data_IF_044015887338
#
_entry.id   IF_044015887338
#
_cell.length_a   1.000
_cell.length_b   1.000
_cell.length_c   1.000
_cell.angle_alpha   90.00
_cell.angle_beta   90.00
_cell.angle_gamma   90.00
#
_symmetry.space_group_name_H-M   'P 1'
#
loop_
_entity.id
_entity.type
_entity.pdbx_description
1 polymer ?
#
# COMPACT_ATOMS: atom_id res chain seq x y z
N UNK A 1 13.72 -12.68 23.97
CA UNK A 1 12.98 -11.51 24.04
C UNK A 1 12.45 -12.51 22.44
N UNK A 2 11.21 -12.05 22.33
CA UNK A 2 10.91 -11.84 20.80
C UNK A 2 11.00 -10.70 20.10
N UNK A 3 11.90 -11.20 18.89
CA UNK A 3 11.52 -9.80 18.41
C UNK A 3 10.12 -9.20 17.77
N UNK A 4 10.32 -8.68 18.13
CA UNK A 4 8.83 -7.63 17.79
C UNK A 4 8.77 -7.14 16.14
N UNK A 5 8.15 -8.02 15.48
CA UNK A 5 7.24 -8.05 13.90
C UNK A 5 7.10 -6.46 13.70
N UNK A 6 7.96 -6.47 12.28
CA UNK A 6 7.29 -5.01 11.75
C UNK A 6 6.32 -4.85 11.24
N UNK A 7 5.64 -3.76 11.39
CA UNK A 7 3.74 -3.79 10.66
C UNK A 7 3.68 -4.40 9.30
N UNK A 8 4.35 -4.16 8.39
CA UNK A 8 4.31 -4.92 7.41
C UNK A 8 4.57 -6.31 7.64
N UNK A 9 5.00 -6.93 8.04
CA UNK A 9 5.19 -8.48 8.61
C UNK A 9 4.18 -8.81 9.20
N UNK A 10 3.47 -7.96 10.09
CA UNK A 10 2.04 -8.61 10.44
C UNK A 10 0.89 -8.18 9.58
N UNK A 11 0.94 -6.79 8.97
CA UNK A 11 0.39 -6.84 7.49
C UNK A 11 -0.02 -8.12 6.36
N UNK A 12 0.95 -8.46 5.89
CA UNK A 12 1.27 -9.55 5.39
C UNK A 12 0.40 -11.12 5.87
N UNK A 13 1.21 -11.11 6.95
CA UNK A 13 0.43 -12.53 7.74
C UNK A 13 -1.20 -12.68 8.07
N UNK A 14 -1.84 -11.42 8.35
CA UNK A 14 -3.15 -10.79 8.00
C UNK A 14 -3.85 -11.35 6.61
N UNK A 15 -3.26 -10.63 5.45
CA UNK A 15 -3.03 -11.17 4.39
C UNK A 15 -3.65 -12.50 4.15
N UNK A 16 -2.78 -13.22 4.37
CA UNK A 16 -2.72 -14.51 3.87
C UNK A 16 -3.78 -15.79 5.33
N UNK A 17 -4.03 -15.00 6.38
CA UNK A 17 -5.22 -15.89 6.90
C UNK A 17 -6.11 -15.57 6.31
N UNK A 18 -6.90 -14.32 6.00
CA UNK A 18 -7.49 -14.27 4.99
C UNK A 18 -8.27 -14.76 4.06
N UNK A 19 -7.18 -15.47 3.45
CA UNK A 19 -7.20 -16.30 2.01
C UNK A 19 -6.95 -17.52 2.22
N UNK A 20 -7.69 -18.29 1.32
CA UNK A 20 -8.01 -19.80 1.19
C UNK A 20 -6.82 -20.13 0.70
N UNK A 21 -5.79 -19.55 -0.57
CA UNK A 21 -4.55 -19.55 -0.97
C UNK A 21 -3.38 -18.36 -0.76
N UNK A 22 -3.07 -18.90 0.24
CA UNK A 22 -1.71 -17.91 0.77
C UNK A 22 -0.97 -17.25 -0.15
N UNK A 23 -0.96 -17.93 -1.30
CA UNK A 23 -0.20 -17.46 -2.66
C UNK A 23 -0.55 -16.27 -2.90
N UNK A 24 -2.03 -15.57 -3.05
CA UNK A 24 -2.57 -15.08 -3.65
C UNK A 24 -2.17 -14.01 -2.90
N UNK A 25 -1.61 -13.69 -1.69
CA UNK A 25 -1.24 -12.65 -0.67
C UNK A 25 -0.08 -11.50 -2.15
N UNK A 26 0.42 -12.25 -2.85
CA UNK A 26 1.24 -11.45 -4.18
C UNK A 26 0.40 -10.92 -4.91
N UNK A 27 -0.78 -11.72 -5.44
CA UNK A 27 -1.49 -10.96 -5.94
C UNK A 27 -2.29 -9.66 -5.33
N UNK A 28 -3.09 -9.72 -4.25
CA UNK A 28 -3.24 -8.58 -3.34
C UNK A 28 -2.84 -7.66 -3.21
N UNK A 29 -1.37 -7.94 -2.72
CA UNK A 29 -0.24 -6.81 -2.34
C UNK A 29 0.46 -6.24 -3.79
N UNK A 30 0.35 -6.87 -5.13
CA UNK A 30 1.00 -6.01 -6.31
C UNK A 30 -0.46 -5.23 -6.91
N UNK A 31 -1.63 -5.91 -6.38
CA UNK A 31 -2.88 -4.85 -6.85
C UNK A 31 -3.05 -3.52 -5.57
N UNK A 32 -2.69 -3.76 -4.50
CA UNK A 32 -3.22 -2.66 -3.48
C UNK A 32 -1.20 -1.51 -4.09
N UNK A 33 -0.59 -2.15 -4.28
CA UNK A 33 0.75 -1.35 -4.11
C UNK A 33 0.63 -0.52 -5.65
N UNK A 34 0.17 -0.35 -6.72
CA UNK A 34 -0.14 0.05 -8.23
C UNK A 34 -0.30 -0.71 -8.96
N UNK A 35 -0.27 -1.72 -9.17
CA UNK A 35 -0.75 -2.94 -10.18
C UNK A 35 0.83 -2.58 -11.61
N UNK A 36 1.78 -2.52 -11.16
CA UNK A 36 3.13 -2.70 -11.95
C UNK A 36 3.16 -3.46 -12.67
N UNK A 37 3.17 -3.52 -13.85
CA UNK A 37 2.82 -4.39 -15.36
C UNK A 37 4.05 -5.33 -15.08
N UNK A 38 5.38 -4.45 -14.78
CA UNK A 38 6.22 -5.29 -15.22
C UNK A 38 6.95 -6.32 -13.46
N UNK A 39 6.08 -5.93 -12.27
CA UNK A 39 6.23 -6.42 -11.38
C UNK A 39 5.34 -7.56 -11.58
N UNK A 40 4.05 -7.72 -12.21
CA UNK A 40 3.43 -9.15 -12.13
C UNK A 40 3.89 -9.98 -13.05
N UNK A 41 4.68 -10.05 -13.87
CA UNK A 41 5.69 -10.72 -14.49
C UNK A 41 6.15 -11.84 -13.17
N UNK A 42 6.97 -10.84 -12.87
CA UNK A 42 7.80 -11.75 -11.47
C UNK A 42 6.81 -12.56 -10.24
N UNK A 43 5.79 -11.86 -10.23
CA UNK A 43 4.79 -12.77 -9.12
C UNK A 43 4.29 -13.60 -9.75
N UNK A 44 3.62 -12.92 -11.07
CA UNK A 44 2.90 -14.60 -11.34
C UNK A 44 4.10 -16.00 -11.91
N UNK A 45 5.15 -16.11 -12.04
CA UNK A 45 6.65 -16.90 -12.19
C UNK A 45 6.38 -17.66 -11.25
N UNK A 46 6.61 -16.41 -10.31
CA UNK A 46 7.21 -16.90 -8.64
C UNK A 46 6.27 -17.94 -7.77
N UNK A 47 4.94 -17.04 -7.41
CA UNK A 47 4.39 -17.42 -6.61
C UNK A 47 2.47 -17.97 -7.58
N UNK A 48 1.94 -17.53 -8.93
CA UNK A 48 0.87 -17.87 -9.48
C UNK A 48 0.80 -18.69 -10.32
N UNK A 49 1.78 -19.24 -10.76
CA UNK A 49 2.04 -20.70 -11.56
C UNK A 49 1.86 -19.93 -13.22
N UNK A 50 3.00 -19.06 -12.97
CA UNK A 50 2.80 -18.60 -14.75
C UNK A 50 1.20 -17.88 -15.56
N UNK A 51 0.17 -17.83 -14.49
CA UNK A 51 -1.10 -17.06 -14.75
C UNK A 51 -0.75 -15.84 -15.94
N UNK A 52 -1.51 -15.41 -16.44
CA UNK A 52 -2.01 -14.13 -17.36
C UNK A 52 -2.43 -13.28 -16.26
N UNK A 53 -1.78 -11.97 -16.63
CA UNK A 53 -2.23 -10.96 -16.00
C UNK A 53 -3.82 -10.71 -17.00
N UNK A 54 -4.77 -10.68 -17.59
CA UNK A 54 -6.10 -10.74 -18.34
C UNK A 54 -6.68 -12.22 -16.76
N UNK A 55 -5.80 -13.24 -16.93
CA UNK A 55 -6.77 -14.39 -16.54
C UNK A 55 -6.61 -14.57 -14.84
N UNK A 56 -5.51 -13.53 -14.07
CA UNK A 56 -5.38 -13.32 -13.22
C UNK A 56 -6.62 -12.31 -12.41
N UNK A 57 -6.80 -11.25 -13.22
CA UNK A 57 -7.83 -10.70 -13.09
C UNK A 57 -9.60 -10.59 -13.39
N UNK A 58 -9.27 -11.68 -13.62
CA UNK A 58 -10.82 -12.25 -14.19
C UNK A 58 -10.98 -12.79 -12.62
N UNK A 59 -10.20 -13.74 -12.48
CA UNK A 59 -10.60 -15.19 -11.52
C UNK A 59 -10.42 -14.59 -10.14
N UNK A 60 -9.03 -13.76 -9.83
CA UNK A 60 -8.90 -13.60 -8.48
C UNK A 60 -9.49 -12.25 -7.76
N UNK A 61 -10.44 -11.41 -8.82
CA UNK A 61 -11.27 -10.49 -8.21
C UNK A 61 -12.32 -10.98 -7.72
N UNK A 62 -12.55 -11.82 -8.62
CA UNK A 62 -14.19 -12.57 -8.69
C UNK A 62 -14.25 -13.29 -7.10
N UNK A 63 -13.45 -13.58 -6.44
CA UNK A 63 -12.90 -14.69 -5.26
C UNK A 63 -12.88 -13.29 -3.86
N UNK A 64 -14.31 -13.68 -3.52
CA UNK A 64 -14.85 -12.88 -1.75
C UNK A 64 -13.70 -12.85 -0.84
N UNK A 65 -12.84 -13.50 -0.63
CA UNK A 65 -11.69 -13.92 0.09
C UNK A 65 -10.56 -12.86 -0.24
N UNK A 66 -10.28 -12.56 -1.35
CA UNK A 66 -9.05 -11.67 -2.13
C UNK A 66 -9.60 -10.18 -2.64
N UNK A 67 -11.12 -10.02 -2.81
CA UNK A 67 -11.85 -8.78 -2.34
C UNK A 67 -11.82 -7.95 -1.04
N UNK A 68 -12.11 -8.96 0.07
CA UNK A 68 -11.90 -8.79 1.17
C UNK A 68 -10.46 -8.22 2.07
N UNK A 69 -9.21 -9.22 1.24
CA UNK A 69 -7.87 -8.67 1.88
C UNK A 69 -7.53 -7.28 0.99
N UNK A 70 -8.32 -7.57 -0.01
CA UNK A 70 -8.02 -5.79 -1.10
C UNK A 70 -8.38 -4.61 0.22
N UNK A 71 -9.70 -4.74 0.38
CA UNK A 71 -10.25 -4.06 1.21
C UNK A 71 -9.43 -3.48 2.28
N UNK A 72 -8.79 -4.80 3.37
CA UNK A 72 -8.73 -4.47 4.31
C UNK A 72 -7.21 -3.79 4.15
N UNK A 73 -6.14 -3.84 3.32
CA UNK A 73 -4.53 -3.53 2.80
C UNK A 73 -5.17 -1.84 2.24
N UNK A 74 -6.31 -1.98 1.83
CA UNK A 74 -6.58 -0.55 1.61
C UNK A 74 -6.94 0.44 2.52
N UNK A 75 -7.70 -0.15 3.68
CA UNK A 75 -7.95 0.77 4.97
C UNK A 75 -6.90 0.83 6.04
N UNK A 76 -5.57 -0.25 5.58
CA UNK A 76 -4.75 -0.17 6.17
C UNK A 76 -3.43 0.94 5.68
N UNK A 77 -3.58 0.99 4.40
CA UNK A 77 -2.73 1.86 3.65
C UNK A 77 -3.40 3.32 3.65
N UNK A 78 -4.75 3.73 3.90
CA UNK A 78 -5.35 4.57 3.50
C UNK A 78 -4.41 6.15 3.55
N UNK A 79 -3.79 6.06 4.81
CA UNK A 79 -3.16 7.11 5.11
C UNK A 79 -1.52 7.38 4.92
N UNK A 80 -1.35 6.62 4.44
CA UNK A 80 0.31 6.41 3.85
C UNK A 80 -0.14 6.95 2.59
N UNK A 81 -1.28 6.14 1.51
CA UNK A 81 -1.40 6.46 0.17
C UNK A 81 -2.02 8.29 0.16
N UNK A 82 -2.72 8.38 0.94
CA UNK A 82 -2.62 10.08 0.89
C UNK A 82 -1.89 11.12 1.28
N UNK A 83 -0.94 10.64 1.70
CA UNK A 83 0.27 11.61 1.92
C UNK A 83 1.22 10.86 1.13
N UNK A 84 1.54 10.46 -0.08
CA UNK A 84 1.78 10.03 -1.33
C UNK A 84 1.52 10.69 -2.47
N UNK A 85 -0.07 11.02 -2.56
CA UNK A 85 -1.08 11.24 -3.53
C UNK A 85 -0.63 13.28 -3.16
N UNK A 86 -0.36 13.74 -1.98
CA UNK A 86 -0.28 15.03 -1.38
C UNK A 86 0.97 15.39 -1.98
N UNK A 87 2.14 14.26 -1.65
CA UNK A 87 3.54 14.82 -2.08
C UNK A 87 3.30 14.42 -3.86
N UNK A 88 3.03 13.76 -4.45
CA UNK A 88 2.83 13.66 -5.94
C UNK A 88 2.12 15.19 -6.43
N UNK A 89 1.13 15.58 -5.60
CA UNK A 89 0.57 16.77 -6.33
C UNK A 89 1.44 18.31 -5.28
N UNK A 90 1.95 17.94 -4.87
CA UNK A 90 2.71 19.19 -4.44
C UNK A 90 3.87 19.59 -5.15
N UNK A 91 4.92 18.11 -5.32
CA UNK A 91 5.60 18.61 -6.98
C UNK A 91 4.91 18.63 -8.16
N UNK A 92 3.69 18.40 -8.58
CA UNK A 92 3.15 19.00 -9.82
C UNK A 92 2.59 20.44 -9.46
N UNK A 93 1.96 20.98 -8.56
CA UNK A 93 1.67 22.53 -8.15
C UNK A 93 2.86 23.44 -8.39
N UNK A 94 4.46 22.64 -7.48
CA UNK A 94 5.37 23.47 -7.67
C UNK A 94 5.93 23.99 -9.14
N UNK A 95 5.56 22.59 -9.85
CA UNK A 95 6.07 22.84 -11.19
C UNK A 95 4.91 23.84 -12.20
N UNK A 96 4.07 24.22 -11.24
CA UNK A 96 2.74 25.14 -11.91
C UNK A 96 2.19 24.45 -12.55
N UNK A 97 1.42 23.05 -11.89
CA UNK A 97 0.12 23.04 -12.32
C UNK A 97 -0.88 23.39 -11.12
N UNK A 98 -1.94 24.67 -11.74
CA UNK A 98 -2.59 25.60 -11.22
C UNK A 98 -3.88 24.27 -10.32
N UNK A 99 -4.26 22.82 -11.18
CA UNK A 99 -5.22 21.71 -10.63
C UNK A 99 -4.85 21.34 -9.39
N UNK A 100 -2.96 21.11 -9.70
CA UNK A 100 -3.03 20.09 -8.41
C UNK A 100 -2.84 21.56 -7.34
N UNK A 101 -2.36 22.60 -7.50
CA UNK A 101 -2.13 23.52 -6.28
C UNK A 101 -3.23 24.07 -5.09
N UNK A 102 -4.64 24.31 -6.31
CA UNK A 102 -6.12 24.03 -5.89
C UNK A 102 -6.40 22.50 -5.46
N UNK A 103 -5.85 21.68 -5.77
CA UNK A 103 -6.08 20.30 -4.90
C UNK A 103 -5.57 20.07 -3.69
N UNK A 104 -4.46 20.85 -3.53
CA UNK A 104 -3.57 20.88 -2.27
C UNK A 104 -4.20 22.07 -1.31
N UNK A 105 -4.40 22.89 -1.77
CA UNK A 105 -5.51 23.20 -0.55
C UNK A 105 -6.57 23.17 -0.10
N UNK A 106 -7.57 22.55 -1.05
CA UNK A 106 -8.85 21.98 -0.48
C UNK A 106 -8.12 21.01 0.25
N UNK A 107 -7.02 20.00 -0.04
CA UNK A 107 -6.66 19.05 0.99
C UNK A 107 -5.89 19.64 2.33
N UNK A 108 -5.87 20.61 2.56
CA UNK A 108 -5.19 21.28 3.41
C UNK A 108 -5.98 21.41 4.61
N UNK A 109 -7.23 22.24 3.79
CA UNK A 109 -8.32 22.42 4.04
C UNK A 109 -9.27 21.23 5.25
N UNK A 110 -9.04 20.05 4.82
CA UNK A 110 -9.49 18.69 4.86
C UNK A 110 -9.26 18.87 6.40
N UNK A 111 -10.50 17.67 6.89
CA UNK A 111 -10.59 17.26 8.16
C UNK A 111 -9.23 15.73 8.82
N UNK A 112 -8.52 16.22 7.63
CA UNK A 112 -7.14 14.62 7.27
C UNK A 112 -6.27 15.54 8.27
N UNK A 113 -5.97 17.12 8.21
CA UNK A 113 -4.67 17.77 9.18
C UNK A 113 -5.24 18.24 10.61
N UNK A 114 -6.64 18.55 10.67
CA UNK A 114 -7.13 18.92 11.82
C UNK A 114 -7.53 18.23 12.92
N UNK A 115 -7.16 17.04 12.45
CA UNK A 115 -7.44 15.65 14.05
C UNK A 115 -6.33 14.48 13.79
N UNK A 116 -5.57 14.93 13.05
CA UNK A 116 -4.13 13.62 12.97
C UNK A 116 -2.70 14.58 13.30
N UNK A 117 -2.69 15.49 14.60
CA UNK A 117 -1.02 15.22 15.28
C UNK A 117 -0.43 14.18 15.56
N UNK A 118 -1.32 13.44 16.08
CA UNK A 118 -1.28 11.86 16.71
C UNK A 118 -0.95 11.12 15.47
N UNK A 119 -2.05 11.09 14.71
CA UNK A 119 -1.49 9.83 13.77
C UNK A 119 -0.39 10.46 12.64
N UNK A 120 0.00 11.59 12.66
CA UNK A 120 0.93 12.10 11.73
C UNK A 120 2.49 11.67 12.57
N UNK A 121 2.50 11.42 14.05
CA UNK A 121 3.54 11.31 14.82
C UNK A 121 3.96 9.71 14.63
N UNK A 122 2.52 9.14 14.77
CA UNK A 122 2.35 7.57 14.62
C UNK A 122 3.10 7.38 13.16
N UNK A 123 2.72 8.25 11.53
CA UNK A 123 2.97 7.60 10.61
C UNK A 123 4.52 7.90 10.68
N UNK A 124 4.96 8.91 11.06
CA UNK A 124 6.56 9.24 11.27
C UNK A 124 7.06 8.27 11.74
N UNK A 125 6.44 8.06 12.87
CA UNK A 125 7.33 6.51 13.91
C UNK A 125 7.46 5.39 13.15
N UNK A 126 6.39 4.93 12.44
CA UNK A 126 6.11 3.70 11.90
C UNK A 126 7.09 4.03 10.05
N UNK A 127 7.38 5.12 10.08
CA UNK A 127 8.01 5.26 8.81
C UNK A 127 9.63 5.36 9.13
N UNK A 128 10.16 5.90 9.97
CA UNK A 128 11.17 5.75 10.93
C UNK A 128 11.99 4.50 11.21
N UNK A 129 10.93 3.86 11.48
CA UNK A 129 11.28 2.27 11.84
C UNK A 129 11.56 1.45 10.32
N UNK A 130 10.84 1.92 9.07
CA UNK A 130 11.43 1.66 8.03
C UNK A 130 12.84 1.27 7.91
N UNK A 131 12.90 2.72 7.94
CA UNK A 131 14.37 3.31 7.03
C UNK A 131 16.08 2.68 8.29
N UNK A 132 15.55 2.45 9.80
CA UNK A 132 16.72 2.31 10.54
C UNK A 132 17.14 0.71 10.40
N UNK A 133 15.41 -0.03 9.72
CA UNK A 133 16.24 -1.59 9.39
C UNK A 133 16.32 -2.27 8.15
N UNK A 134 16.57 -0.71 7.27
CA UNK A 134 17.47 -1.09 6.00
C UNK A 134 19.01 -0.73 5.76
N UNK A 135 19.71 -0.61 7.20
CA UNK A 135 20.75 0.26 6.86
C UNK A 135 21.82 -0.72 8.06
N UNK A 136 21.21 -2.01 8.44
CA UNK A 136 21.73 -2.88 9.09
C UNK A 136 22.43 -3.92 8.45
N UNK A 137 22.19 -4.17 7.21
CA UNK A 137 22.75 -5.23 6.22
C UNK A 137 23.70 -4.65 5.57
N UNK A 138 24.88 -4.43 6.15
CA UNK A 138 26.55 -3.96 5.41
C UNK A 138 27.41 -4.45 6.77
#
# INVERSE_FOLDING_TARGET
MAKERSPQSDLNKQIEDMLSNKKLRAFVRWFCDGQDKDKFESISKNYLNNITLEKAMELYLEKRDVQEAILYVTKFQKDLNLVKIYNAMMKKALEGDTNSANWITKFSESSFFENNEDKFKTLQKKLKLNWEDSDNDR
#
